data_IF_004757521215
#
_entry.id   IF_004757521215
#
_cell.length_a   1.000
_cell.length_b   1.000
_cell.length_c   1.000
_cell.angle_alpha   90.00
_cell.angle_beta   90.00
_cell.angle_gamma   90.00
#
_symmetry.space_group_name_H-M   'P 1'
#
loop_
_entity.id
_entity.type
_entity.pdbx_description
1 polymer ?
#
# COMPACT_ATOMS: atom_id res chain seq x y z
N UNK A 1 -6.20 -4.84 -0.09
CA UNK A 1 -7.10 -4.11 -1.04
C UNK A 1 -8.18 -5.04 -0.89
N UNK A 2 -8.82 -6.38 -1.03
CA UNK A 2 -9.85 -6.76 -1.19
C UNK A 2 -10.92 -6.72 -0.15
N UNK A 3 -10.46 -6.23 1.00
CA UNK A 3 -11.46 -5.78 2.48
C UNK A 3 -12.39 -4.56 1.96
N UNK A 4 -11.19 -3.59 1.57
CA UNK A 4 -11.87 -2.68 1.25
C UNK A 4 -13.02 -2.38 0.10
N UNK A 5 -12.66 -2.75 -0.83
CA UNK A 5 -13.44 -2.87 -2.20
C UNK A 5 -14.20 -3.20 -2.01
N UNK A 6 -14.85 -4.59 -1.32
CA UNK A 6 -16.15 -5.04 -0.46
C UNK A 6 -16.48 -4.20 0.68
N UNK A 7 -16.00 -3.37 1.38
CA UNK A 7 -16.85 -2.54 1.83
C UNK A 7 -17.19 -1.21 1.55
N UNK A 8 -16.70 -0.80 0.02
CA UNK A 8 -17.18 0.23 -0.68
C UNK A 8 -18.25 -0.69 -1.20
N UNK A 9 -18.43 -1.72 -1.69
CA UNK A 9 -19.55 -2.05 -2.14
C UNK A 9 -20.80 -2.24 -1.41
N UNK A 10 -20.20 -2.48 0.23
CA UNK A 10 -21.71 -3.10 1.40
C UNK A 10 -22.01 -1.52 1.88
N UNK A 11 -21.37 -0.43 1.30
CA UNK A 11 -21.70 0.54 1.71
C UNK A 11 -22.49 1.19 0.59
N UNK A 12 -21.92 1.05 -0.59
CA UNK A 12 -23.40 1.11 -1.64
C UNK A 12 -24.74 0.44 -1.79
N UNK A 13 -24.54 -0.42 -1.30
CA UNK A 13 -25.74 -1.26 -1.18
C UNK A 13 -26.77 -0.82 -0.27
N UNK A 14 -25.97 -0.51 1.21
CA UNK A 14 -26.76 0.03 2.33
C UNK A 14 -27.35 1.60 1.91
N UNK A 15 -26.76 1.95 1.27
CA UNK A 15 -27.85 3.04 0.51
C UNK A 15 -29.20 2.24 -0.18
N UNK A 16 -29.91 1.56 -0.43
CA UNK A 16 -30.65 1.42 -0.54
C UNK A 16 -31.54 -0.28 0.24
N UNK A 17 -30.78 -0.80 1.31
CA UNK A 17 -30.70 -1.50 2.01
C UNK A 17 -30.08 -1.74 3.45
N UNK A 18 -30.31 -1.27 4.52
CA UNK A 18 -29.71 -0.88 5.46
C UNK A 18 -29.02 -2.03 6.38
N UNK A 19 -29.28 -3.64 5.94
CA UNK A 19 -29.21 -5.09 5.83
C UNK A 19 -27.58 -4.97 5.61
N UNK A 20 -26.99 -3.98 4.93
CA UNK A 20 -25.50 -4.35 4.53
C UNK A 20 -24.74 -3.03 5.29
N UNK A 21 -25.14 -2.56 6.27
CA UNK A 21 -24.61 -1.87 6.94
C UNK A 21 -23.72 -2.79 8.08
N UNK A 22 -24.39 -3.91 8.51
CA UNK A 22 -23.59 -4.40 9.12
C UNK A 22 -21.97 -5.32 8.37
N UNK A 23 -22.52 -5.76 7.07
CA UNK A 23 -21.40 -6.36 6.45
C UNK A 23 -20.10 -5.37 6.32
N UNK A 24 -20.55 -3.61 5.73
CA UNK A 24 -19.69 -2.67 5.86
C UNK A 24 -19.21 -2.78 7.16
N UNK A 25 -19.70 -2.88 8.15
CA UNK A 25 -18.88 -2.74 9.55
C UNK A 25 -17.83 -3.99 9.51
N UNK A 26 -18.30 -5.09 9.23
CA UNK A 26 -17.72 -6.25 9.22
C UNK A 26 -16.16 -6.29 8.56
N UNK A 27 -16.04 -5.44 7.08
CA UNK A 27 -15.27 -5.32 6.05
C UNK A 27 -13.87 -3.63 6.63
N UNK A 28 -15.08 -3.22 7.29
CA UNK A 28 -14.14 -2.15 7.93
C UNK A 28 -13.31 -2.59 9.09
N UNK A 29 -14.30 -3.17 9.81
CA UNK A 29 -13.31 -3.68 11.20
C UNK A 29 -11.61 -5.13 10.46
N UNK A 30 -12.22 -6.03 9.40
CA UNK A 30 -11.56 -6.23 8.94
C UNK A 30 -10.09 -5.80 8.44
N UNK A 31 -10.72 -4.99 7.60
CA UNK A 31 -9.51 -3.63 7.04
C UNK A 31 -8.69 -3.32 8.19
N UNK A 32 -8.93 -2.79 8.85
CA UNK A 32 -8.23 -2.84 10.65
C UNK A 32 -7.52 -3.91 10.91
N UNK A 33 -7.78 -4.95 11.34
CA UNK A 33 -7.06 -5.85 11.51
C UNK A 33 -5.75 -6.47 11.09
N UNK A 34 -6.24 -6.29 9.42
CA UNK A 34 -5.50 -6.99 8.16
C UNK A 34 -3.82 -5.58 8.20
N UNK A 35 -4.28 -4.25 8.43
CA UNK A 35 -3.44 -3.16 8.63
C UNK A 35 -2.52 -3.35 9.53
N UNK A 36 -3.00 -3.36 10.61
CA UNK A 36 -2.78 -3.82 12.22
C UNK A 36 -1.11 -5.35 11.94
N UNK A 37 -1.52 -5.76 11.12
CA UNK A 37 -1.40 -7.57 11.18
C UNK A 37 0.50 -7.24 10.01
N UNK A 38 0.58 -5.86 9.39
CA UNK A 38 1.26 -5.18 8.28
C UNK A 38 2.17 -4.29 8.98
N UNK A 39 1.70 -4.01 10.20
CA UNK A 39 2.52 -3.14 10.82
C UNK A 39 3.45 -4.11 12.06
N UNK A 40 3.37 -5.29 12.15
CA UNK A 40 3.74 -5.88 13.08
C UNK A 40 3.89 -5.90 14.73
N UNK A 41 2.45 -5.85 14.91
CA UNK A 41 2.07 -5.57 16.50
C UNK A 41 2.19 -7.03 16.63
N UNK A 42 2.97 -6.97 17.63
CA UNK A 42 3.10 -8.25 18.80
C UNK A 42 4.38 -9.20 19.18
N UNK A 43 4.33 -10.04 20.50
CA UNK A 43 6.09 -10.58 20.51
C UNK A 43 6.81 -11.07 19.49
N UNK A 44 6.00 -11.75 18.64
CA UNK A 44 6.91 -12.57 17.68
C UNK A 44 6.30 -12.33 15.91
N UNK A 45 6.65 -10.71 15.94
CA UNK A 45 5.92 -10.50 14.56
C UNK A 45 7.32 -9.15 14.20
N UNK A 46 7.33 -9.32 12.72
CA UNK A 46 8.76 -8.42 12.18
C UNK A 46 7.37 -7.77 11.07
N UNK A 47 7.89 -6.71 11.11
CA UNK A 47 6.67 -5.59 10.27
C UNK A 47 7.57 -5.82 8.88
N UNK A 48 6.15 -5.48 7.87
CA UNK A 48 6.42 -5.39 6.61
C UNK A 48 7.14 -4.52 6.25
N UNK A 49 6.96 -3.48 7.24
CA UNK A 49 7.59 -1.74 6.89
C UNK A 49 8.86 -1.82 7.44
N UNK A 50 9.72 -1.70 6.41
CA UNK A 50 11.48 -1.60 7.01
C UNK A 50 11.54 0.04 7.31
N UNK A 51 11.56 0.56 8.65
CA UNK A 51 12.34 1.55 9.05
C UNK A 51 13.40 2.44 8.36
N UNK A 52 14.27 1.59 8.71
CA UNK A 52 15.82 2.02 7.60
C UNK A 52 15.35 1.94 6.01
N UNK A 53 14.96 1.70 5.48
CA UNK A 53 14.68 1.74 4.09
C UNK A 53 13.31 2.32 3.29
N UNK A 54 12.42 2.51 4.63
CA UNK A 54 11.17 3.29 4.33
C UNK A 54 10.39 2.59 3.16
N UNK A 55 10.39 1.07 3.68
CA UNK A 55 9.78 0.81 2.03
C UNK A 55 9.41 -0.63 2.71
N UNK A 56 7.80 -1.08 2.73
CA UNK A 56 7.36 -2.27 2.35
C UNK A 56 8.33 -3.44 1.68
N UNK A 57 8.59 -4.79 2.47
CA UNK A 57 8.77 -5.67 2.19
C UNK A 57 8.24 -6.81 2.67
N UNK A 58 8.12 -8.94 1.55
CA UNK A 58 7.76 -9.72 2.25
C UNK A 58 8.72 -9.80 3.36
N UNK A 59 8.06 -11.07 4.14
CA UNK A 59 9.17 -11.84 4.96
C UNK A 59 8.72 -13.23 5.47
N UNK A 60 9.75 -13.77 5.04
CA UNK A 60 9.98 -14.99 5.46
C UNK A 60 9.93 -15.49 6.92
N UNK A 61 8.69 -16.36 7.15
CA UNK A 61 9.20 -17.39 8.44
C UNK A 61 9.97 -18.62 8.27
N UNK A 62 10.90 -19.05 8.65
CA UNK A 62 11.83 -20.40 8.65
C UNK A 62 11.24 -21.27 9.35
N UNK A 63 11.50 -22.62 9.55
CA UNK A 63 10.91 -23.21 10.14
C UNK A 63 11.51 -23.23 11.87
N UNK A 64 12.34 -22.79 11.90
CA UNK A 64 13.05 -22.32 13.03
C UNK A 64 12.54 -21.51 13.88
N UNK A 65 11.50 -20.40 13.19
CA UNK A 65 10.63 -19.45 13.86
C UNK A 65 11.65 -18.50 13.34
N UNK A 66 12.59 -18.19 12.89
CA UNK A 66 13.41 -16.82 12.58
C UNK A 66 12.53 -16.29 11.36
N UNK A 67 12.15 -14.86 11.17
CA UNK A 67 11.84 -14.13 10.58
C UNK A 67 12.96 -13.65 9.83
N UNK A 68 12.71 -13.51 8.37
CA UNK A 68 13.51 -13.11 7.34
C UNK A 68 13.27 -12.05 6.13
N UNK A 69 13.01 -10.52 6.08
CA UNK A 69 12.66 -9.59 5.52
C UNK A 69 13.20 -9.99 4.02
N UNK A 70 12.96 -10.36 3.36
CA UNK A 70 13.53 -10.19 1.74
C UNK A 70 12.74 -8.54 1.27
N UNK A 71 14.58 -8.14 1.47
CA UNK A 71 14.68 -7.03 1.06
C UNK A 71 14.86 -6.40 -0.57
N UNK A 72 13.79 -6.95 -1.36
CA UNK A 72 13.23 -6.67 -2.75
C UNK A 72 12.64 -5.87 -3.31
N UNK A 73 12.79 -4.39 -3.84
CA UNK A 73 12.06 -3.13 -4.16
C UNK A 73 11.79 -3.74 -5.21
N UNK A 74 10.49 -4.34 -5.00
CA UNK A 74 9.48 -4.69 -6.21
C UNK A 74 8.29 -3.85 -5.99
N UNK A 75 7.32 -4.21 -6.93
CA UNK A 75 6.30 -3.64 -6.95
C UNK A 75 5.18 -4.04 -5.85
N UNK A 76 5.63 -5.20 -5.16
CA UNK A 76 4.92 -6.13 -3.70
C UNK A 76 4.87 -4.82 -3.25
N UNK A 77 5.91 -4.20 -2.75
CA UNK A 77 6.30 -3.09 -1.99
C UNK A 77 5.63 -2.02 -2.25
N UNK A 78 4.82 -1.96 -3.20
CA UNK A 78 4.21 -0.33 -3.37
C UNK A 78 2.56 -0.83 -3.35
N UNK A 79 2.32 -1.95 -3.26
CA UNK A 79 0.67 -2.61 -3.02
C UNK A 79 0.38 -2.15 -1.93
N UNK A 80 0.62 -1.71 -1.04
CA UNK A 80 -0.01 -0.99 0.18
C UNK A 80 -0.42 -0.16 -0.18
N UNK A 81 -0.41 1.02 -1.22
CA UNK A 81 -0.77 2.03 -2.20
C UNK A 81 -2.21 2.26 -2.19
N UNK A 82 -2.45 0.69 -2.78
CA UNK A 82 -3.81 0.58 -4.00
C UNK A 82 -5.08 0.26 -2.45
N UNK A 83 -4.54 -0.01 -0.91
CA UNK A 83 -5.23 0.06 0.15
C UNK A 83 -5.55 0.88 0.28
N UNK A 84 -6.74 1.62 -0.46
CA UNK A 84 -7.06 3.49 -0.38
C UNK A 84 -8.20 3.37 -0.29
N UNK A 85 -9.36 3.99 0.75
CA UNK A 85 -10.56 4.14 0.84
C UNK A 85 -10.90 5.23 1.55
N UNK A 86 -11.49 6.59 0.75
CA UNK A 86 -12.34 7.79 1.53
C UNK A 86 -13.73 7.59 1.71
N UNK A 87 -14.26 8.04 3.21
CA UNK A 87 -14.95 7.65 3.66
C UNK A 87 -15.51 9.36 3.32
N UNK A 88 -16.89 9.82 3.11
CA UNK A 88 -17.57 11.00 2.84
C UNK A 88 -18.33 11.28 4.36
N UNK A 89 -18.54 12.52 4.77
CA UNK A 89 -19.33 12.84 5.64
C UNK A 89 -20.70 12.79 5.87
N UNK A 90 -21.22 12.48 4.89
CA UNK A 90 -22.20 12.03 4.27
C UNK A 90 -23.07 10.72 4.29
N UNK A 91 -21.46 10.02 4.00
CA UNK A 91 -21.92 8.49 4.59
C UNK A 91 -22.11 8.27 5.80
N UNK A 92 -21.40 8.84 6.74
CA UNK A 92 -21.74 8.58 8.25
C UNK A 92 -22.99 9.30 8.63
N UNK A 93 -24.00 10.70 7.68
CA UNK A 93 -25.22 10.45 7.97
C UNK A 93 -25.82 9.72 7.92
N UNK A 94 -25.91 9.29 6.43
CA UNK A 94 -26.93 8.38 6.02
C UNK A 94 -27.20 7.00 6.19
N UNK A 95 -26.17 6.41 7.05
CA UNK A 95 -25.76 4.83 7.08
C UNK A 95 -25.13 5.19 8.62
N UNK A 96 -26.31 5.38 9.85
CA UNK A 96 -26.00 5.62 11.28
C UNK A 96 -25.66 3.81 11.91
N UNK A 97 -25.84 3.48 11.64
CA UNK A 97 -25.40 2.09 12.45
C UNK A 97 -24.52 1.87 12.46
N UNK A 98 -23.58 1.90 10.77
CA UNK A 98 -22.12 1.85 10.68
C UNK A 98 -21.74 2.75 11.10
N UNK A 99 -21.99 4.48 11.12
CA UNK A 99 -21.46 5.22 11.37
C UNK A 99 -21.54 5.04 13.29
N UNK A 100 -22.30 4.19 14.02
CA UNK A 100 -22.02 3.75 15.37
C UNK A 100 -21.23 2.83 15.70
N UNK A 101 -20.72 2.06 14.82
CA UNK A 101 -19.70 0.84 14.70
C UNK A 101 -18.55 1.34 14.50
N UNK A 102 -18.22 2.17 13.75
CA UNK A 102 -17.21 2.68 13.50
C UNK A 102 -16.79 3.56 14.18
N UNK A 103 -17.56 4.63 15.02
CA UNK A 103 -17.03 5.50 16.67
C UNK A 103 -16.96 4.37 17.20
N UNK A 104 -18.02 3.13 17.96
CA UNK A 104 -17.50 2.31 18.69
C UNK A 104 -16.11 1.85 18.94
N UNK A 105 -16.08 1.42 17.36
CA UNK A 105 -14.47 0.86 16.91
C UNK A 105 -13.13 1.79 17.77
N UNK A 106 -13.39 2.71 16.94
CA UNK A 106 -12.24 3.96 16.92
C UNK A 106 -12.07 4.20 18.64
N UNK A 107 -13.27 4.64 19.57
CA UNK A 107 -12.51 4.64 20.63
C UNK A 107 -12.46 3.42 21.63
N UNK A 108 -12.79 2.38 21.39
CA UNK A 108 -12.47 1.05 22.18
C UNK A 108 -11.06 0.02 21.86
N UNK A 109 -11.28 0.53 20.58
CA UNK A 109 -9.56 -0.24 19.87
C UNK A 109 -9.09 0.73 19.92
N UNK A 110 -8.03 1.17 20.73
CA UNK A 110 -7.18 2.25 20.76
C UNK A 110 -5.75 1.53 19.78
N UNK A 111 -5.71 0.01 20.17
CA UNK A 111 -4.27 -0.95 19.47
C UNK A 111 -4.32 -0.53 18.34
N UNK A 112 -5.71 -0.85 17.84
CA UNK A 112 -5.87 -0.86 16.24
C UNK A 112 -5.97 0.55 15.55
N UNK A 113 -6.45 1.45 16.02
CA UNK A 113 -6.49 2.71 15.57
C UNK A 113 -4.98 3.15 15.34
N UNK A 114 -4.21 3.10 16.58
CA UNK A 114 -2.95 3.63 16.33
C UNK A 114 -1.96 3.50 15.44
N UNK A 115 -2.25 2.45 14.61
CA UNK A 115 -1.04 1.37 13.66
C UNK A 115 -2.20 1.58 12.42
N UNK A 116 -3.50 1.95 12.39
CA UNK A 116 -4.43 2.10 11.01
C UNK A 116 -5.51 3.30 10.97
N UNK A 117 -4.86 4.24 10.92
CA UNK A 117 -5.43 5.40 10.25
C UNK A 117 -6.05 6.61 10.46
N UNK A 118 -6.08 7.36 10.42
CA UNK A 118 -6.40 9.23 10.78
C UNK A 118 -7.86 9.15 10.43
N UNK A 119 -8.57 8.46 11.32
CA UNK A 119 -10.12 8.13 10.98
C UNK A 119 -10.33 9.11 12.78
N UNK A 120 -9.34 10.24 13.22
CA UNK A 120 -10.05 11.32 14.16
C UNK A 120 -9.66 12.48 13.45
N UNK A 121 -8.94 12.61 12.78
CA UNK A 121 -7.96 13.74 11.55
C UNK A 121 -8.69 13.72 10.39
N UNK A 122 -10.00 14.84 10.19
CA UNK A 122 -10.19 14.74 9.15
C UNK A 122 -9.52 15.35 8.11
N UNK A 123 -9.76 15.23 6.20
CA UNK A 123 -8.92 15.32 5.45
C UNK A 123 -9.68 16.90 5.04
N UNK A 124 -10.07 16.78 4.19
CA UNK A 124 -10.50 17.92 2.63
C UNK A 124 -11.83 17.28 2.29
N UNK A 125 -13.21 18.03 2.91
CA UNK A 125 -14.60 17.55 2.97
C UNK A 125 -15.11 17.36 3.68
N UNK A 126 -14.26 17.42 4.94
CA UNK A 126 -14.32 16.07 6.18
C UNK A 126 -14.33 14.70 6.34
N UNK A 127 -13.35 14.32 5.21
CA UNK A 127 -13.20 13.02 4.65
C UNK A 127 -13.03 12.58 5.48
N UNK A 128 -12.99 11.14 5.97
CA UNK A 128 -12.15 10.25 6.78
C UNK A 128 -11.07 9.44 5.82
N UNK A 129 -10.08 8.70 6.07
CA UNK A 129 -9.05 8.23 4.94
C UNK A 129 -8.98 6.67 5.89
N UNK A 130 -9.18 5.63 5.24
CA UNK A 130 -8.83 4.34 5.21
C UNK A 130 -7.51 3.98 4.59
N UNK A 131 -6.50 3.73 4.64
CA UNK A 131 -5.08 3.68 4.15
C UNK A 131 -4.46 2.42 4.67
N UNK A 132 -3.48 2.06 4.24
CA UNK A 132 -2.00 1.25 5.07
C UNK A 132 -1.15 2.38 4.81
N UNK A 133 -0.66 3.01 4.29
CA UNK A 133 0.26 3.93 4.06
C UNK A 133 -0.39 5.41 4.23
N UNK A 134 -0.08 5.93 5.74
CA UNK A 134 -0.19 6.96 6.01
C UNK A 134 0.47 8.30 5.17
N UNK A 135 0.50 9.43 5.42
CA UNK A 135 1.29 10.84 4.66
C UNK A 135 3.14 10.78 4.93
N UNK A 136 3.05 10.00 5.81
CA UNK A 136 4.64 10.03 5.82
C UNK A 136 5.33 8.73 5.33
N UNK A 137 4.55 7.43 5.34
CA UNK A 137 4.75 6.57 4.63
C UNK A 137 4.72 6.60 3.12
N UNK A 138 3.49 7.46 3.00
CA UNK A 138 3.48 7.40 1.39
C UNK A 138 4.52 8.71 0.52
N UNK A 139 4.59 9.77 1.58
CA UNK A 139 5.95 10.38 0.94
C UNK A 139 7.28 9.61 0.88
N UNK A 140 7.75 8.49 1.44
CA UNK A 140 8.81 8.00 1.48
C UNK A 140 8.60 6.77 -0.13
N UNK A 141 7.54 6.24 0.10
CA UNK A 141 7.28 5.54 -0.88
C UNK A 141 6.98 6.12 -2.20
N UNK A 142 6.76 7.52 -2.11
CA UNK A 142 6.36 8.13 -3.32
C UNK A 142 7.98 8.41 -3.66
N UNK A 143 8.97 8.64 -2.44
CA UNK A 143 10.64 9.40 -2.87
C UNK A 143 10.78 8.01 -3.78
N UNK A 144 10.96 6.96 -3.06
CA UNK A 144 11.45 6.07 -4.40
C UNK A 144 10.53 5.34 -5.32
N UNK A 145 9.66 5.54 -5.35
CA UNK A 145 9.06 5.43 -6.96
C UNK A 145 8.66 5.80 -7.81
N UNK A 146 8.85 7.47 -7.23
CA UNK A 146 9.44 8.42 -8.20
C UNK A 146 10.42 9.09 -8.52
N UNK A 147 11.41 8.17 -8.26
CA UNK A 147 12.72 8.06 -8.57
C UNK A 147 12.90 7.24 -10.11
N UNK A 148 13.89 8.07 -10.81
CA UNK A 148 14.06 7.54 -12.18
C UNK A 148 15.09 6.08 -12.10
N UNK A 149 16.14 6.13 -11.12
CA UNK A 149 17.05 5.57 -11.31
C UNK A 149 16.25 3.97 -9.95
N UNK A 150 14.88 4.33 -9.67
CA UNK A 150 14.69 3.02 -9.16
C UNK A 150 13.57 2.90 -10.21
N UNK A 151 12.11 3.04 -9.50
CA UNK A 151 10.85 2.62 -10.02
C UNK A 151 10.16 3.70 -11.48
N UNK A 152 10.62 4.89 -11.45
CA UNK A 152 9.63 5.46 -12.73
C UNK A 152 10.76 5.98 -14.12
N UNK A 153 10.10 5.07 -15.08
CA UNK A 153 10.39 5.02 -16.19
C UNK A 153 9.64 6.40 -17.15
N UNK A 154 10.00 6.25 -18.64
CA UNK A 154 9.03 7.24 -19.17
C UNK A 154 8.13 6.37 -19.82
N UNK A 155 7.74 5.24 -19.51
CA UNK A 155 6.47 4.54 -19.57
C UNK A 155 5.98 4.25 -18.81
N UNK A 156 6.28 4.08 -17.25
CA UNK A 156 5.28 3.90 -15.81
C UNK A 156 6.30 3.29 -15.26
N UNK A 157 5.82 2.67 -14.07
CA UNK A 157 6.62 2.22 -13.03
C UNK A 157 6.84 1.15 -13.08
N UNK A 158 7.69 0.72 -13.02
CA UNK A 158 8.72 -1.01 -13.14
C UNK A 158 8.25 -1.79 -12.27
N UNK A 159 7.91 -3.15 -12.21
CA UNK A 159 7.60 -4.10 -11.52
C UNK A 159 8.96 -4.49 -11.03
N UNK A 160 10.34 -4.35 -10.95
CA UNK A 160 11.40 -4.37 -9.85
C UNK A 160 12.31 -2.76 -10.10
N UNK A 161 12.49 -2.49 -8.58
CA UNK A 161 13.86 -0.99 -9.23
C UNK A 161 14.61 -1.33 -9.96
N UNK A 162 15.31 -0.59 -10.43
CA UNK A 162 16.70 -0.51 -11.18
C UNK A 162 17.58 -0.09 -10.50
N UNK A 163 17.71 0.20 -8.89
CA UNK A 163 18.53 -0.38 -7.99
C UNK A 163 19.16 -1.83 -8.02
N UNK A 164 18.52 -2.90 -8.61
CA UNK A 164 18.65 -4.63 -8.41
C UNK A 164 19.62 -4.27 -9.86
N UNK A 165 19.94 -3.39 -10.70
CA UNK A 165 20.55 -3.60 -11.78
C UNK A 165 22.23 -3.43 -11.49
N UNK A 166 22.43 -2.77 -10.10
CA UNK A 166 23.95 -2.93 -9.48
C UNK A 166 23.70 -3.05 -7.88
N UNK A 167 22.97 -3.58 -7.35
CA UNK A 167 22.98 -4.07 -6.23
C UNK A 167 21.38 -5.39 -6.18
N UNK A 168 21.70 -6.61 -6.86
CA UNK A 168 21.55 -7.45 -7.01
C UNK A 168 20.41 -8.15 -5.22
N UNK A 169 19.73 -8.44 -5.10
CA UNK A 169 19.25 -8.57 -3.69
C UNK A 169 19.82 -10.05 -3.41
N UNK A 170 20.33 -11.00 -3.06
CA UNK A 170 20.48 -12.40 -2.49
C UNK A 170 20.52 -13.02 -1.91
N UNK A 171 19.83 -14.23 -1.51
CA UNK A 171 19.22 -14.96 -0.42
C UNK A 171 20.29 -16.37 -0.32
N UNK A 172 20.76 -16.53 0.88
CA UNK A 172 21.52 -17.68 1.11
C UNK A 172 20.55 -18.76 2.10
N UNK A 173 20.34 -20.22 0.94
CA UNK A 173 19.76 -20.67 2.17
C UNK A 173 20.13 -22.18 1.48
N UNK A 174 20.38 -23.15 2.64
CA UNK A 174 21.02 -24.54 2.85
C UNK A 174 22.16 -24.34 1.49
N UNK A 175 23.11 -23.83 2.02
CA UNK A 175 24.47 -23.51 0.68
C UNK A 175 24.26 -22.77 -0.43
N UNK A 176 22.82 -23.11 -0.39
CA UNK A 176 22.50 -21.94 -1.91
C UNK A 176 22.63 -20.93 -1.96
N UNK A 177 22.63 -20.03 -2.98
CA UNK A 177 22.59 -18.59 -3.68
C UNK A 177 21.20 -18.74 -4.29
N UNK A 178 20.46 -17.42 -4.25
CA UNK A 178 19.73 -17.21 -5.01
C UNK A 178 19.55 -15.71 -5.09
N UNK A 179 19.12 -15.22 -6.42
CA UNK A 179 19.43 -13.88 -6.95
C UNK A 179 18.08 -13.20 -7.48
N UNK A 180 18.00 -11.79 -7.13
CA UNK A 180 16.55 -11.07 -7.84
C UNK A 180 17.33 -9.92 -8.22
N UNK A 181 18.10 -10.41 -9.41
CA UNK A 181 18.33 -9.25 -10.46
C UNK A 181 17.38 -8.39 -11.48
N UNK A 182 17.61 -7.01 -11.71
CA UNK A 182 16.79 -6.38 -12.82
C UNK A 182 17.22 -6.85 -14.28
N UNK A 183 16.31 -7.23 -14.81
CA UNK A 183 16.26 -8.12 -15.71
C UNK A 183 15.12 -7.96 -16.90
N UNK A 184 15.43 -6.83 -17.83
CA UNK A 184 14.70 -6.01 -18.99
C UNK A 184 14.65 -6.66 -19.93
N UNK A 185 13.16 -7.03 -20.18
CA UNK A 185 12.61 -8.09 -21.06
C UNK A 185 12.99 -9.59 -21.15
N UNK A 186 13.72 -10.24 -21.05
CA UNK A 186 14.57 -11.72 -20.82
C UNK A 186 14.79 -11.99 -19.77
N UNK A 187 14.34 -13.13 -18.80
CA UNK A 187 14.89 -14.00 -17.82
C UNK A 187 16.31 -14.49 -18.63
N UNK A 188 17.48 -14.55 -17.49
CA UNK A 188 18.68 -14.72 -17.12
C UNK A 188 18.91 -16.19 -17.09
N UNK A 189 17.42 -17.03 -16.27
CA UNK A 189 17.34 -18.11 -16.12
C UNK A 189 15.89 -18.41 -16.81
N UNK A 190 16.20 -19.83 -16.57
CA UNK A 190 15.28 -20.76 -17.80
C UNK A 190 13.96 -21.43 -16.73
N UNK A 191 14.09 -20.38 -15.43
CA UNK A 191 12.54 -20.22 -14.17
C UNK A 191 11.62 -19.16 -15.33
N UNK A 192 10.47 -20.14 -14.92
CA UNK A 192 9.28 -19.85 -15.82
C UNK A 192 9.19 -19.20 -17.26
N UNK A 193 10.27 -20.62 -18.10
CA UNK A 193 10.24 -20.68 -19.47
C UNK A 193 10.42 -19.22 -20.01
N UNK A 194 11.66 -18.74 -19.34
CA UNK A 194 12.91 -17.62 -19.55
C UNK A 194 12.08 -16.35 -19.93
N UNK A 195 11.17 -16.51 -19.54
CA UNK A 195 10.48 -15.08 -19.13
C UNK A 195 10.41 -13.91 -18.23
N UNK A 196 10.95 -12.95 -18.13
CA UNK A 196 10.64 -11.70 -16.57
C UNK A 196 10.05 -10.78 -16.58
N UNK A 197 8.93 -11.84 -16.59
CA UNK A 197 7.03 -11.20 -16.21
C UNK A 197 7.33 -9.49 -15.44
N UNK A 198 8.39 -10.25 -14.21
CA UNK A 198 7.77 -9.29 -12.74
C UNK A 198 9.34 -8.75 -12.45
N UNK A 199 10.30 -8.88 -13.20
CA UNK A 199 11.61 -8.70 -12.84
C UNK A 199 12.07 -7.24 -13.73
N UNK A 200 11.22 -6.67 -14.28
CA UNK A 200 11.14 -5.41 -14.58
C UNK A 200 9.75 -4.43 -15.68
N UNK A 201 9.14 -5.99 -16.24
CA UNK A 201 8.07 -4.84 -17.10
C UNK A 201 6.82 -3.97 -16.54
N UNK A 202 6.59 -3.03 -16.90
CA UNK A 202 5.51 -2.14 -16.70
C UNK A 202 4.39 -3.14 -16.90
N UNK A 203 3.31 -2.88 -15.74
CA UNK A 203 2.10 -3.47 -15.77
C UNK A 203 0.98 -2.55 -15.94
N UNK A 204 0.79 -2.11 -17.10
CA UNK A 204 -0.30 -1.20 -17.13
C UNK A 204 -1.80 -1.45 -16.58
N UNK A 205 -2.20 -2.57 -15.76
CA UNK A 205 -2.91 -2.71 -14.85
C UNK A 205 -2.44 -2.42 -13.32
N UNK A 206 -1.23 -2.32 -13.28
CA UNK A 206 -0.98 -1.93 -11.92
C UNK A 206 -0.57 -0.44 -11.48
N UNK A 207 -0.06 0.12 -12.66
CA UNK A 207 -0.09 1.62 -13.24
C UNK A 207 -1.08 2.24 -13.07
N UNK A 208 -2.19 2.00 -13.59
CA UNK A 208 -4.01 2.36 -13.39
C UNK A 208 -4.06 2.10 -11.95
N UNK A 209 -3.89 1.28 -11.21
CA UNK A 209 -4.42 0.91 -9.83
C UNK A 209 -3.15 2.00 -8.85
N UNK A 210 -2.41 2.43 -9.59
CA UNK A 210 -1.42 3.43 -8.95
C UNK A 210 -2.23 4.66 -9.25
N UNK A 211 -2.54 4.91 -9.84
CA UNK A 211 -2.94 6.47 -10.29
C UNK A 211 -4.33 7.00 -9.78
N UNK A 212 -4.69 5.96 -9.77
CA UNK A 212 -6.29 5.41 -8.67
C UNK A 212 -5.79 5.66 -6.95
N UNK A 213 -5.29 5.67 -6.83
CA UNK A 213 -4.41 4.83 -5.27
C UNK A 213 -4.36 6.75 -5.06
N UNK A 214 -3.38 7.39 -6.21
CA UNK A 214 -3.01 9.17 -5.55
C UNK A 214 -4.03 9.80 -6.14
N UNK A 215 -4.84 9.57 -6.78
CA UNK A 215 -6.17 10.07 -6.86
C UNK A 215 -6.93 10.60 -5.82
N UNK A 216 -7.07 8.94 -4.96
CA UNK A 216 -7.43 8.96 -3.55
C UNK A 216 -7.25 9.65 -2.41
N UNK A 217 -5.40 9.70 -2.79
CA UNK A 217 -5.06 10.48 -1.59
C UNK A 217 -5.06 11.55 -1.73
N UNK A 218 -4.70 12.45 -2.91
CA UNK A 218 -5.53 13.91 -3.29
C UNK A 218 -6.59 14.07 -2.79
N UNK A 219 -7.57 13.71 -2.81
CA UNK A 219 -9.09 13.62 -2.60
C UNK A 219 -8.75 13.79 -1.01
N UNK A 220 -8.32 13.20 -0.32
CA UNK A 220 -8.39 13.37 1.26
C UNK A 220 -7.11 14.44 1.56
N UNK A 221 -5.76 14.33 1.00
CA UNK A 221 -4.63 15.11 1.17
C UNK A 221 -4.69 16.84 0.97
N UNK A 222 -5.64 16.87 -0.32
CA UNK A 222 -5.58 18.43 -0.94
C UNK A 222 -4.53 19.02 -1.92
N UNK A 223 -4.26 19.67 -2.11
CA UNK A 223 -3.25 20.31 -2.94
C UNK A 223 -1.71 21.10 -2.76
N UNK A 224 -1.91 20.87 -1.07
CA UNK A 224 -0.43 21.35 -0.16
C UNK A 224 0.36 20.12 0.51
N UNK A 225 -0.18 18.93 -0.25
CA UNK A 225 0.24 17.89 -0.21
C UNK A 225 1.05 17.90 -1.49
N UNK A 226 2.44 18.12 -1.28
CA UNK A 226 3.40 18.15 -2.53
C UNK A 226 4.39 16.68 -2.32
N UNK A 227 4.66 16.43 -3.41
CA UNK A 227 6.10 15.17 -3.40
C UNK A 227 6.91 15.74 -5.06
N UNK A 228 7.96 15.52 -4.90
CA UNK A 228 9.61 15.67 -5.64
C UNK A 228 9.33 14.85 -7.02
N UNK A 229 8.90 14.96 -7.95
CA UNK A 229 8.33 14.71 -9.39
C UNK A 229 9.15 15.07 -10.81
N UNK A 230 9.71 13.69 -10.96
CA UNK A 230 10.60 13.12 -10.44
C UNK A 230 11.11 13.59 -9.35
N UNK A 231 11.86 12.34 -8.27
CA UNK A 231 12.85 12.16 -7.57
C UNK A 231 14.18 12.93 -7.50
N UNK A 232 14.66 14.23 -6.88
CA UNK A 232 15.79 14.33 -7.22
C UNK A 232 15.71 15.90 -7.68
N UNK A 233 14.62 16.70 -9.07
CA UNK A 233 13.90 16.99 -9.76
C UNK A 233 14.36 18.59 -9.35
N UNK A 234 13.76 19.22 -8.55
CA UNK A 234 13.50 20.09 -7.57
C UNK A 234 11.95 20.56 -7.93
N UNK A 235 11.50 19.33 -8.91
CA UNK A 235 10.01 20.29 -9.13
C UNK A 235 8.96 19.19 -8.19
N UNK A 236 7.87 19.87 -7.36
CA UNK A 236 7.10 19.62 -6.66
C UNK A 236 5.59 19.59 -7.11
N UNK A 237 4.51 18.44 -7.06
CA UNK A 237 3.76 17.93 -7.85
C UNK A 237 3.11 17.99 -6.33
N UNK A 238 1.62 18.02 -6.78
CA UNK A 238 0.26 17.27 -6.12
C UNK A 238 0.20 15.94 -6.56
N UNK A 239 -0.56 15.49 -5.79
CA UNK A 239 -1.11 13.94 -6.41
C UNK A 239 -2.14 13.79 -7.58
N UNK A 240 -2.48 14.79 -8.04
CA UNK A 240 -3.70 15.09 -9.11
C UNK A 240 -2.49 15.33 -10.10
N UNK A 241 -2.54 14.43 -11.57
CA UNK A 241 -2.50 14.42 -12.79
C UNK A 241 -3.26 14.97 -13.59
N UNK A 242 -2.68 16.34 -14.33
CA UNK A 242 -3.28 16.91 -15.52
C UNK A 242 -3.13 16.47 -16.78
#
# INVERSE_FOLDING_TARGET
MSSLLRNAIALELATENPVYEDIASKFFEHFLYIADAMNGVGEDKIPLWDKTDRFYYDVLRLPDGTNVPLRVRSLVGLVPLFAIMTLEAEIFAQLPNFARRTEWFIHNRPDLRDNVACMQKQGVGERRLLAIAYPDKLRAILQTMLNEQEFLSPYGIRSVSKYHAVRPYRFDVNGTQYYVDYEPGESTTALFGGNSNWREPIWFPTNYLLIEALLRFHDYLGDEFKVECPTGSGQWMNLRFK
#
